data_IF_327718527809
#
_entry.id   IF_327718527809
#
_cell.length_a   1.000
_cell.length_b   1.000
_cell.length_c   1.000
_cell.angle_alpha   90.00
_cell.angle_beta   90.00
_cell.angle_gamma   90.00
#
_symmetry.space_group_name_H-M   'P 1'
#
loop_
_entity.id
_entity.type
_entity.pdbx_description
1 polymer ?
#
# COMPACT_ATOMS: atom_id res chain seq x y z
N UNK A 1 10.00 -7.63 5.15
CA UNK A 1 8.77 -7.67 4.52
C UNK A 1 9.32 -6.19 3.47
N UNK A 2 9.30 -6.54 2.21
CA UNK A 2 9.56 -5.46 1.42
C UNK A 2 8.94 -3.88 1.58
N UNK A 3 9.47 -3.01 2.12
CA UNK A 3 8.80 -2.06 2.80
C UNK A 3 9.72 -0.97 1.65
N UNK A 4 8.28 0.10 1.05
CA UNK A 4 9.19 1.41 0.04
C UNK A 4 8.36 2.76 0.66
N UNK A 5 9.41 3.41 1.78
CA UNK A 5 8.92 4.50 2.65
C UNK A 5 8.83 5.33 1.62
N UNK A 6 8.07 6.74 1.71
CA UNK A 6 7.59 8.08 0.88
C UNK A 6 7.47 8.91 1.92
N UNK A 7 7.93 10.15 1.51
CA UNK A 7 7.11 11.53 1.75
C UNK A 7 6.28 11.96 0.75
N UNK A 8 5.03 12.63 1.01
CA UNK A 8 4.02 13.15 -0.26
C UNK A 8 4.01 14.18 0.73
N UNK A 9 3.29 15.25 0.00
CA UNK A 9 3.06 16.60 0.38
C UNK A 9 2.22 17.17 -1.43
N UNK A 10 0.96 17.98 -0.28
CA UNK A 10 0.11 18.40 -1.56
C UNK A 10 -0.02 17.65 -2.54
N UNK A 11 -0.12 18.05 -4.27
CA UNK A 11 -0.46 17.48 -5.48
C UNK A 11 0.19 15.81 -5.48
N UNK A 12 1.27 15.36 -4.66
CA UNK A 12 1.69 14.17 -5.04
C UNK A 12 1.24 13.19 -4.56
N UNK A 13 -0.31 13.53 -4.02
CA UNK A 13 -0.83 12.29 -3.30
C UNK A 13 -1.78 11.97 -4.82
N UNK A 14 -1.96 13.06 -5.64
CA UNK A 14 -2.97 12.93 -7.19
C UNK A 14 -1.83 12.33 -7.94
N UNK A 15 -0.74 12.52 -8.20
CA UNK A 15 -0.04 12.13 -9.05
C UNK A 15 0.52 10.33 -9.02
N UNK A 16 0.46 10.27 -7.54
CA UNK A 16 0.78 8.98 -6.35
C UNK A 16 -0.73 7.78 -7.28
N UNK A 17 -1.82 8.53 -7.12
CA UNK A 17 -3.45 7.91 -7.30
C UNK A 17 -3.44 8.18 -9.12
N UNK A 18 -3.18 8.76 -9.76
CA UNK A 18 -2.69 8.47 -11.53
C UNK A 18 -1.84 7.75 -11.93
N UNK A 19 -0.76 7.32 -11.22
CA UNK A 19 0.64 6.36 -11.26
C UNK A 19 -0.55 5.14 -11.38
N UNK A 20 -0.89 4.51 -10.18
CA UNK A 20 -1.78 3.36 -9.90
C UNK A 20 -2.74 3.45 -10.34
N UNK A 21 -4.03 4.22 -10.81
CA UNK A 21 -4.86 4.00 -11.47
C UNK A 21 -4.67 4.22 -13.43
N UNK A 22 -3.36 4.43 -13.46
CA UNK A 22 -2.75 3.83 -14.61
C UNK A 22 -2.26 2.33 -15.01
N UNK A 23 -1.70 1.64 -13.87
CA UNK A 23 -1.06 0.65 -14.12
C UNK A 23 -2.54 -0.36 -13.92
N UNK A 24 -2.69 -1.37 -15.24
CA UNK A 24 -3.63 -2.41 -15.35
C UNK A 24 -3.14 -3.61 -14.73
N UNK A 25 -2.01 -3.58 -13.71
CA UNK A 25 -1.66 -5.16 -13.60
C UNK A 25 -2.37 -4.71 -11.80
N UNK A 26 -2.39 -3.69 -11.51
CA UNK A 26 -3.56 -3.79 -10.15
C UNK A 26 -4.65 -3.63 -10.07
N UNK A 27 -5.56 -3.61 -9.20
CA UNK A 27 -6.97 -2.92 -8.84
C UNK A 27 -6.77 -2.67 -7.49
N UNK A 28 -7.85 -1.91 -7.02
CA UNK A 28 -7.83 -1.17 -5.79
C UNK A 28 -8.83 -2.44 -4.98
N UNK A 29 -8.84 -2.31 -4.00
CA UNK A 29 -9.60 -2.97 -3.08
C UNK A 29 -10.82 -2.05 -2.13
N UNK A 30 -11.74 -2.28 -2.47
CA UNK A 30 -12.51 -0.74 -2.03
C UNK A 30 -13.81 -1.40 -1.38
N UNK A 31 -14.48 -0.70 0.01
CA UNK A 31 -15.53 -1.01 0.75
C UNK A 31 -16.60 -1.57 -0.11
N UNK A 32 -17.32 -2.03 -0.36
CA UNK A 32 -18.95 -2.57 -1.09
C UNK A 32 -20.07 -2.48 -0.40
N UNK A 33 -19.86 -2.34 0.80
CA UNK A 33 -21.23 -2.41 2.51
C UNK A 33 -20.44 -2.98 3.26
N UNK A 34 -21.01 -3.07 4.68
CA UNK A 34 -20.93 -3.46 5.75
C UNK A 34 -19.98 -5.16 5.82
N UNK A 35 -18.49 -5.31 5.51
CA UNK A 35 -17.99 -6.53 5.89
C UNK A 35 -18.11 -7.15 4.22
N UNK A 36 -18.03 -5.87 3.01
CA UNK A 36 -18.29 -6.69 1.86
C UNK A 36 -17.51 -5.78 1.16
N UNK A 37 -16.66 -6.20 0.26
CA UNK A 37 -15.30 -5.70 -0.17
C UNK A 37 -15.33 -6.14 -2.28
N UNK A 38 -14.85 -4.85 -3.12
CA UNK A 38 -14.61 -5.37 -4.38
C UNK A 38 -13.33 -4.59 -4.82
N UNK A 39 -13.07 -5.26 -5.67
CA UNK A 39 -12.01 -5.26 -6.24
C UNK A 39 -12.73 -3.80 -7.49
N UNK A 40 -11.80 -2.68 -7.95
CA UNK A 40 -11.75 -1.93 -8.92
C UNK A 40 -10.84 -1.16 -9.76
N UNK A 41 -10.91 -0.98 -11.10
CA UNK A 41 -9.51 -1.02 -11.75
C UNK A 41 -9.55 1.06 -11.22
N UNK A 42 -10.13 1.14 -11.11
CA UNK A 42 -9.69 3.20 -10.51
C UNK A 42 -10.46 3.25 -9.44
N UNK A 43 -9.96 4.20 -8.54
CA UNK A 43 -10.61 5.09 -7.63
C UNK A 43 -10.32 6.64 -7.40
N UNK A 44 -11.44 7.61 -7.96
CA UNK A 44 -11.44 8.95 -7.54
C UNK A 44 -9.97 9.45 -6.41
N UNK A 45 -10.39 9.31 -5.39
CA UNK A 45 -9.13 9.53 -4.44
C UNK A 45 -8.82 8.86 -3.41
N UNK A 46 -7.71 9.02 -2.95
CA UNK A 46 -6.59 7.97 -2.19
C UNK A 46 -7.30 9.02 -0.70
N UNK A 47 -8.42 8.05 -0.02
CA UNK A 47 -9.60 8.47 1.03
C UNK A 47 -8.80 7.28 2.61
N UNK A 48 -8.75 7.95 3.52
CA UNK A 48 -8.08 7.16 4.63
C UNK A 48 -6.81 7.04 4.46
N UNK A 49 -6.00 5.95 5.85
CA UNK A 49 -5.26 6.19 5.84
C UNK A 49 -4.28 4.93 5.86
N UNK A 50 -4.98 3.56 4.80
CA UNK A 50 -4.35 2.54 4.62
C UNK A 50 -5.56 1.80 3.18
N UNK A 51 -4.69 1.43 2.78
CA UNK A 51 -5.42 1.32 1.27
C UNK A 51 -5.05 -0.44 0.58
N UNK A 52 -5.64 -0.74 0.48
CA UNK A 52 -4.95 -2.16 -0.56
C UNK A 52 -5.62 -2.47 -1.71
N UNK A 53 -4.25 -3.28 -2.39
CA UNK A 53 -4.62 -3.46 -3.85
C UNK A 53 -4.23 -5.19 -3.86
N UNK A 54 -5.07 -5.17 -4.98
CA UNK A 54 -4.50 -6.73 -5.49
C UNK A 54 -3.72 -6.47 -6.97
N UNK A 55 -2.74 -7.53 -7.03
CA UNK A 55 -2.19 -7.76 -8.09
C UNK A 55 -2.63 -8.56 -9.24
N UNK A 56 -3.17 -8.59 -9.80
CA UNK A 56 -4.43 -9.03 -10.76
C UNK A 56 -3.85 -10.62 -11.31
N UNK A 57 -2.44 -10.19 -12.08
CA UNK A 57 -1.91 -11.38 -12.09
C UNK A 57 -1.19 -12.79 -10.99
N UNK A 58 -1.50 -12.14 -9.90
CA UNK A 58 -0.95 -12.90 -8.80
C UNK A 58 -1.95 -14.19 -8.66
N UNK A 59 -3.09 -14.38 -8.85
CA UNK A 59 -3.75 -15.09 -8.70
C UNK A 59 -5.65 -14.91 -7.88
N UNK A 60 -6.01 -15.14 -7.47
CA UNK A 60 -6.73 -15.13 -6.45
C UNK A 60 -7.08 -14.52 -5.28
N UNK A 61 -7.90 -14.07 -4.85
CA UNK A 61 -7.93 -13.27 -3.86
C UNK A 61 -8.07 -14.64 -2.29
N UNK A 62 -7.80 -14.42 -1.45
CA UNK A 62 -8.04 -15.64 -0.17
C UNK A 62 -9.16 -15.32 0.61
N UNK A 63 -9.94 -16.09 0.71
CA UNK A 63 -11.64 -16.00 1.60
C UNK A 63 -11.01 -16.60 2.61
N UNK A 64 -10.56 -16.22 3.81
CA UNK A 64 -10.49 -16.61 4.95
C UNK A 64 -11.85 -17.43 6.00
N UNK A 65 -12.12 -18.57 6.20
CA UNK A 65 -12.88 -18.90 6.74
C UNK A 65 -13.37 -18.51 8.01
N UNK A 66 -14.34 -18.67 8.09
CA UNK A 66 -15.19 -18.18 9.83
C UNK A 66 -14.33 -18.73 11.33
N UNK A 67 -14.55 -20.00 10.88
CA UNK A 67 -13.54 -20.51 12.03
C UNK A 67 -12.29 -20.92 11.77
N UNK A 68 -10.81 -20.55 12.52
CA UNK A 68 -10.11 -20.83 12.56
C UNK A 68 -9.56 -22.47 12.23
N UNK A 69 -10.43 -23.44 12.34
CA UNK A 69 -10.07 -24.87 12.23
C UNK A 69 -10.49 -25.20 11.23
N UNK A 70 -11.62 -24.55 10.26
CA UNK A 70 -12.13 -24.32 8.77
C UNK A 70 -11.15 -24.15 7.61
N UNK A 71 -10.98 -24.77 6.15
CA UNK A 71 -10.38 -24.53 5.48
C UNK A 71 -10.62 -23.33 4.60
N UNK A 72 -10.02 -22.45 4.66
CA UNK A 72 -9.83 -20.96 3.48
C UNK A 72 -10.46 -21.29 2.60
N UNK A 73 -10.67 -20.42 1.74
CA UNK A 73 -11.24 -20.23 -0.28
C UNK A 73 -10.47 -19.41 -0.78
N UNK A 74 -11.07 -19.65 -1.73
CA UNK A 74 -10.63 -18.00 -2.84
C UNK A 74 -12.12 -17.69 -3.16
N UNK A 75 -11.91 -16.28 -3.20
CA UNK A 75 -13.14 -15.47 -3.36
C UNK A 75 -13.20 -15.31 -5.17
N UNK A 76 -14.24 -16.06 -5.44
CA UNK A 76 -14.40 -16.64 -7.02
C UNK A 76 -14.58 -15.57 -7.75
N UNK A 77 -15.11 -14.23 -7.96
CA UNK A 77 -14.99 -12.94 -8.52
C UNK A 77 -14.46 -11.47 -7.58
N UNK A 78 -13.61 -11.23 -7.67
CA UNK A 78 -12.90 -10.24 -6.85
C UNK A 78 -13.34 -8.80 -7.25
N UNK A 79 -14.27 -8.53 -8.45
CA UNK A 79 -14.67 -7.81 -9.80
C UNK A 79 -15.99 -7.59 -9.26
N UNK A 80 -16.31 -8.54 -8.80
CA UNK A 80 -18.58 -8.72 -8.46
C UNK A 80 -18.52 -8.42 -7.50
N UNK A 81 -17.41 -8.46 -6.27
CA UNK A 81 -17.05 -8.07 -4.91
C UNK A 81 -17.61 -9.48 -4.23
N UNK A 82 -17.33 -9.63 -2.97
CA UNK A 82 -17.50 -10.88 -1.76
C UNK A 82 -17.43 -10.24 -0.37
N UNK A 83 -18.23 -11.03 0.55
CA UNK A 83 -18.45 -10.90 1.75
C UNK A 83 -17.77 -11.54 2.78
N UNK A 84 -17.11 -10.84 3.67
CA UNK A 84 -15.75 -11.66 4.38
C UNK A 84 -16.47 -12.64 5.25
N UNK A 85 -15.73 -13.57 5.87
CA UNK A 85 -16.66 -14.42 6.66
C UNK A 85 -15.93 -14.48 8.46
N UNK A 86 -14.64 -13.84 8.03
CA UNK A 86 -13.65 -13.60 9.51
C UNK A 86 -13.39 -11.94 9.02
N UNK A 87 -14.04 -10.95 9.94
CA UNK A 87 -13.11 -9.44 9.89
C UNK A 87 -11.48 -9.76 10.52
N UNK A 88 -10.93 -8.43 10.16
CA UNK A 88 -9.52 -8.34 10.98
C UNK A 88 -10.04 -7.32 12.59
N UNK A 89 -9.18 -7.06 13.17
CA UNK A 89 -9.24 -5.76 13.79
C UNK A 89 -9.72 -4.55 14.15
N UNK A 90 -9.52 -4.46 12.39
CA UNK A 90 -10.13 -2.83 11.64
C UNK A 90 -11.38 -3.33 10.92
N UNK A 91 -12.34 -3.15 11.03
CA UNK A 91 -13.58 -3.30 10.38
C UNK A 91 -13.49 -2.77 8.64
N UNK A 92 -13.01 -1.64 8.94
CA UNK A 92 -12.77 -0.70 7.66
C UNK A 92 -11.94 -0.79 6.75
N UNK A 93 -10.92 -2.16 7.00
CA UNK A 93 -9.92 -2.89 5.76
C UNK A 93 -10.00 -4.26 5.70
N UNK A 94 -10.00 -4.58 4.77
CA UNK A 94 -10.48 -5.85 4.16
C UNK A 94 -8.79 -6.90 5.01
N UNK A 95 -9.22 -8.10 5.28
CA UNK A 95 -8.55 -9.22 5.92
C UNK A 95 -8.42 -10.30 5.10
N UNK A 96 -6.82 -10.62 4.62
CA UNK A 96 -5.95 -11.38 3.99
C UNK A 96 -5.46 -12.80 4.75
N UNK A 97 -5.51 -12.53 6.12
CA UNK A 97 -4.92 -13.15 7.01
C UNK A 97 -3.73 -12.85 7.23
N UNK A 98 -2.11 -13.50 7.51
CA UNK A 98 -1.05 -13.46 7.53
C UNK A 98 -0.57 -12.83 6.36
N UNK A 99 -0.91 -12.73 5.37
CA UNK A 99 -0.59 -11.94 4.37
C UNK A 99 -0.25 -12.93 3.15
N UNK A 100 -1.23 -12.38 2.33
CA UNK A 100 -1.26 -13.24 0.45
C UNK A 100 0.08 -12.83 -0.16
N UNK A 101 0.83 -13.11 -0.43
CA UNK A 101 1.78 -12.59 -2.15
C UNK A 101 0.96 -11.70 -3.15
N UNK A 102 0.15 -12.08 -3.22
CA UNK A 102 -0.69 -10.96 -4.81
C UNK A 102 -1.40 -9.85 -3.85
N UNK A 103 -1.19 -9.60 -2.33
CA UNK A 103 -1.38 -8.36 -1.91
C UNK A 103 -0.60 -7.16 -1.19
N UNK A 104 -0.77 -6.50 -1.37
CA UNK A 104 0.10 -4.78 -0.97
C UNK A 104 -0.60 -3.73 -0.67
N UNK A 105 0.45 -3.33 0.13
CA UNK A 105 -0.81 -1.67 0.85
C UNK A 105 -0.28 -1.11 0.70
N UNK A 106 -1.16 0.41 0.87
CA UNK A 106 -0.17 1.84 0.80
C UNK A 106 -0.81 2.60 2.53
N UNK A 107 0.10 2.09 2.99
CA UNK A 107 -0.41 3.28 4.27
C UNK A 107 0.37 4.81 3.72
N UNK A 108 -0.90 5.79 3.69
CA UNK A 108 -0.97 6.33 3.28
C UNK A 108 -1.16 8.13 4.67
N UNK A 109 -0.07 8.94 4.69
CA UNK A 109 0.01 9.54 6.27
C UNK A 109 0.01 11.01 5.38
N UNK A 110 -1.00 11.39 5.40
CA UNK A 110 -1.45 13.12 4.81
C UNK A 110 -0.89 13.72 6.10
N UNK A 111 -0.69 13.65 6.81
CA UNK A 111 -0.29 14.75 7.97
C UNK A 111 0.64 13.28 8.81
N UNK A 112 1.21 14.53 9.48
CA UNK A 112 1.94 13.93 11.01
C UNK A 112 1.02 13.62 11.98
N UNK A 113 1.61 12.31 12.79
CA UNK A 113 0.87 11.82 14.36
C UNK A 113 1.13 13.20 15.15
N UNK A 114 2.43 13.49 15.19
CA UNK A 114 3.08 14.54 16.33
C UNK A 114 2.37 15.78 16.04
N UNK A 115 2.59 16.29 15.11
CA UNK A 115 2.44 17.61 14.67
C UNK A 115 1.93 17.60 12.98
N UNK A 116 0.86 18.45 13.22
CA UNK A 116 -0.70 18.91 11.63
C UNK A 116 0.49 19.40 10.57
N UNK A 117 1.73 20.07 11.38
CA UNK A 117 2.72 21.23 10.63
C UNK A 117 4.24 20.06 10.14
N UNK A 118 3.70 19.06 9.80
CA UNK A 118 4.83 17.99 9.22
C UNK A 118 4.91 16.67 8.44
N UNK A 119 5.15 16.90 7.37
CA UNK A 119 4.99 15.69 6.62
C UNK A 119 4.69 14.14 7.26
N UNK A 120 3.36 13.68 7.02
CA UNK A 120 3.57 12.16 7.12
C UNK A 120 4.51 11.03 6.69
N UNK A 121 5.05 9.96 7.46
CA UNK A 121 5.59 8.92 6.70
C UNK A 121 4.86 7.94 6.12
N UNK A 122 4.81 7.61 4.97
CA UNK A 122 4.12 7.26 4.19
C UNK A 122 4.38 5.58 3.14
N UNK A 123 4.11 4.68 3.19
CA UNK A 123 4.61 3.58 2.63
C UNK A 123 3.65 2.54 1.62
N UNK A 124 4.54 2.18 1.18
CA UNK A 124 3.89 0.74 0.02
C UNK A 124 4.89 -0.62 0.72
N UNK A 125 4.07 -1.37 1.46
CA UNK A 125 4.15 -2.88 2.15
C UNK A 125 3.64 -4.22 1.30
N UNK A 126 4.24 -4.94 1.61
CA UNK A 126 4.19 -6.33 0.65
C UNK A 126 4.78 -7.43 1.64
N UNK A 127 4.15 -8.19 1.86
CA UNK A 127 4.66 -9.21 2.46
C UNK A 127 5.96 -10.36 1.61
N UNK A 128 6.29 -10.47 -0.04
CA UNK A 128 7.48 -10.66 -0.33
C UNK A 128 7.37 -12.44 -0.41
N UNK A 129 8.38 -12.52 -0.58
CA UNK A 129 8.97 -14.40 -0.35
C UNK A 129 9.04 -15.11 1.15
N UNK A 130 8.05 -14.06 2.57
CA UNK A 130 8.22 -14.18 3.54
C UNK A 130 8.14 -16.08 3.51
N UNK A 131 7.14 -16.29 3.37
CA UNK A 131 5.87 -17.60 2.93
C UNK A 131 6.31 -18.38 2.23
N UNK A 132 7.37 -18.56 1.25
CA UNK A 132 7.96 -19.09 0.37
C UNK A 132 8.63 -20.86 0.69
N UNK A 133 8.78 -20.59 2.37
CA UNK A 133 8.87 -22.37 2.87
C UNK A 133 7.61 -22.66 3.22
N UNK A 134 7.06 -22.43 3.36
CA UNK A 134 5.22 -22.73 3.65
C UNK A 134 4.80 -23.00 2.48
N UNK A 135 5.25 -23.13 0.91
CA UNK A 135 4.71 -23.53 -0.19
C UNK A 135 3.76 -22.02 -0.74
N UNK A 136 3.76 -21.01 0.09
CA UNK A 136 3.30 -19.81 -0.49
C UNK A 136 4.13 -18.73 -1.58
N UNK A 137 4.65 -19.63 -2.64
CA UNK A 137 5.44 -18.87 -3.82
C UNK A 137 5.00 -17.77 -4.07
N UNK A 138 6.01 -16.78 -3.81
CA UNK A 138 5.26 -15.20 -5.48
C UNK A 138 5.58 -15.98 -6.81
N UNK A 139 4.56 -15.20 -7.33
CA UNK A 139 4.35 -15.30 -8.79
C UNK A 139 5.14 -14.80 -8.93
N UNK A 140 6.28 -14.98 -10.48
CA UNK A 140 7.44 -13.70 -10.58
C UNK A 140 7.11 -12.31 -11.43
N UNK A 141 5.98 -12.32 -11.85
CA UNK A 141 5.40 -11.15 -12.66
C UNK A 141 5.21 -10.19 -10.98
N UNK A 142 4.78 -10.69 -9.64
CA UNK A 142 4.50 -9.93 -8.43
C UNK A 142 5.56 -9.43 -8.64
N UNK A 143 6.67 -10.00 -8.11
CA UNK A 143 7.78 -9.06 -7.47
C UNK A 143 8.18 -8.37 -8.74
N UNK A 144 8.20 -8.95 -9.74
CA UNK A 144 8.28 -8.16 -11.20
C UNK A 144 7.91 -6.27 -11.09
N UNK A 145 6.26 -6.42 -10.82
CA UNK A 145 5.50 -5.38 -10.70
C UNK A 145 6.16 -4.55 -9.43
N UNK A 146 6.60 -5.06 -8.48
CA UNK A 146 6.75 -4.36 -6.94
C UNK A 146 8.54 -3.90 -7.68
N UNK A 147 9.27 -4.53 -8.65
CA UNK A 147 10.41 -4.08 -8.25
C UNK A 147 9.86 -2.64 -9.66
N UNK A 148 8.91 -2.82 -10.03
CA UNK A 148 8.60 -1.44 -10.95
C UNK A 148 8.15 -0.52 -10.37
N UNK A 149 7.10 -0.51 -9.75
CA UNK A 149 6.61 0.38 -8.48
C UNK A 149 8.00 1.09 -7.95
N UNK A 150 8.61 0.45 -6.98
CA UNK A 150 10.12 1.06 -6.43
C UNK A 150 10.86 1.88 -7.40
N UNK A 151 11.03 1.20 -8.67
CA UNK A 151 11.98 1.78 -9.74
C UNK A 151 11.30 3.13 -10.37
N UNK A 152 9.80 3.24 -10.70
CA UNK A 152 9.06 3.99 -10.70
C UNK A 152 9.14 5.36 -9.81
N UNK A 153 8.89 5.26 -8.85
CA UNK A 153 9.02 6.14 -7.39
C UNK A 153 10.61 6.49 -7.27
N UNK A 154 11.36 6.01 -7.41
CA UNK A 154 12.90 6.20 -7.26
C UNK A 154 13.23 7.43 -8.87
N UNK A 155 12.04 6.94 -9.56
CA UNK A 155 12.70 7.97 -11.18
C UNK A 155 11.88 9.67 -10.79
N UNK A 156 11.09 9.97 -10.19
CA UNK A 156 10.24 10.87 -9.36
C UNK A 156 10.79 11.02 -7.63
N UNK A 157 11.75 10.73 -7.59
CA UNK A 157 11.76 11.46 -6.16
C UNK A 157 13.26 11.41 -6.14
N UNK A 158 13.65 12.37 -4.61
CA UNK A 158 14.62 12.40 -4.22
C UNK A 158 15.01 11.64 -3.06
N UNK A 159 16.48 11.05 -2.66
CA UNK A 159 16.35 10.29 -1.24
C UNK A 159 17.01 11.34 0.15
N UNK A 160 15.74 11.22 0.74
CA UNK A 160 15.82 12.12 2.18
C UNK A 160 16.46 11.24 3.69
N UNK A 161 16.67 11.55 4.47
CA UNK A 161 17.14 11.07 5.35
C UNK A 161 15.56 10.66 6.17
N UNK A 162 15.30 10.00 7.31
CA UNK A 162 13.92 10.34 8.13
C UNK A 162 14.08 11.50 8.84
N UNK A 163 12.92 12.13 8.99
CA UNK A 163 12.89 13.37 9.69
C UNK A 163 13.11 14.05 8.55
N UNK A 164 12.99 13.98 7.50
CA UNK A 164 13.66 14.93 6.25
C UNK A 164 15.10 14.95 6.34
N UNK A 165 15.80 16.17 5.02
CA UNK A 165 17.05 16.49 5.10
C UNK A 165 17.52 17.12 5.86
N UNK A 166 16.78 17.76 6.95
CA UNK A 166 17.70 17.53 8.24
C UNK A 166 17.93 16.46 9.49
N UNK A 167 17.18 15.58 9.27
CA UNK A 167 17.80 14.38 9.90
C UNK A 167 19.01 13.60 9.98
N UNK A 168 19.49 13.29 10.95
CA UNK A 168 20.80 12.45 10.97
C UNK A 168 20.90 11.03 10.19
N UNK A 169 19.90 10.92 9.95
CA UNK A 169 20.26 9.46 9.11
C UNK A 169 20.48 8.99 7.96
N UNK A 170 21.02 7.62 7.71
CA UNK A 170 21.50 7.93 6.15
C UNK A 170 20.77 8.21 5.00
N UNK A 171 20.27 8.52 3.88
CA UNK A 171 19.14 8.84 2.94
C UNK A 171 18.44 7.57 2.40
N UNK A 172 17.35 7.43 2.52
CA UNK A 172 16.55 5.83 2.32
C UNK A 172 15.19 6.12 2.38
N UNK A 173 14.28 7.43 2.64
CA UNK A 173 13.28 8.01 2.43
C UNK A 173 12.81 8.40 0.86
N UNK A 174 12.20 8.45 -0.17
CA UNK A 174 11.69 8.56 -1.16
C UNK A 174 11.15 9.74 -0.97
N UNK A 175 11.18 11.20 -1.12
CA UNK A 175 10.78 12.64 -0.96
C UNK A 175 9.88 13.21 -2.46
N UNK A 176 8.68 12.86 -2.88
CA UNK A 176 8.13 13.52 -4.12
C UNK A 176 8.20 15.01 -4.03
N UNK A 177 8.31 15.45 -5.55
CA UNK A 177 8.53 15.84 -5.75
C UNK A 177 7.48 17.85 -5.61
N UNK A 178 6.32 17.12 -4.55
CA UNK A 178 5.74 18.12 -2.93
C UNK A 178 6.07 18.36 -1.71
N UNK A 179 6.66 16.99 -1.31
CA UNK A 179 7.44 16.82 -0.30
C UNK A 179 8.63 17.42 -0.68
N UNK A 180 9.77 17.25 -1.42
CA UNK A 180 10.98 17.86 -1.78
C UNK A 180 10.60 19.84 -1.32
N UNK A 181 9.60 20.36 -1.96
CA UNK A 181 9.44 21.38 -2.48
C UNK A 181 9.40 22.20 -1.04
N UNK A 182 8.23 21.13 0.07
CA UNK A 182 7.96 21.49 1.43
C UNK A 182 9.34 21.65 2.12
N UNK A 183 9.72 20.63 1.77
CA UNK A 183 11.69 20.48 2.50
C UNK A 183 12.45 21.53 2.52
N UNK A 184 12.37 22.08 1.16
CA UNK A 184 13.21 23.79 0.88
C UNK A 184 12.99 24.68 1.28
N UNK A 185 11.13 24.90 1.07
CA UNK A 185 10.52 25.84 2.78
C UNK A 185 10.82 25.72 3.65
N UNK A 186 11.66 24.57 4.69
CA UNK A 186 11.66 24.49 5.56
C UNK A 186 10.97 23.41 6.85
N UNK A 187 9.72 22.73 5.96
CA UNK A 187 8.64 21.85 6.68
C UNK A 187 9.54 20.35 7.01
N UNK A 188 9.36 20.08 8.42
CA UNK A 188 9.33 18.97 8.79
C UNK A 188 9.25 17.76 8.58
N UNK A 189 9.23 16.68 8.88
CA UNK A 189 8.60 15.44 8.75
C UNK A 189 9.22 14.40 9.69
N UNK A 190 7.95 13.55 10.08
CA UNK A 190 8.13 12.06 10.80
C UNK A 190 9.28 11.05 10.39
N UNK A 191 10.01 10.69 11.51
CA UNK A 191 11.00 9.81 11.34
C UNK A 191 10.08 8.13 11.68
N UNK A 192 8.91 7.92 11.72
CA UNK A 192 8.46 7.11 11.66
C UNK A 192 6.74 7.14 11.05
N UNK A 193 6.35 5.92 10.34
CA UNK A 193 4.98 5.82 10.26
C UNK A 193 3.66 5.63 10.90
#
# INVERSE_FOLDING_TARGET
MPWLPLYLFGDDHNVLLEMLNDDPEVAFIVADGVGRWKAVETISALSGERHAFWHVASGPLPLLAAAHDSPDSEVEDPWQGWAERRAGADPNTPYFGAGHPGIFWLNLKNRSHANEQTIGLSSFEWIGHRYAKLGKVVEPSTDKWWKRLGATIRRSSSKVPRGGPKGSFKPEIYALPGAACAFAEGKGADDNP
#
